data_IF_115201579682
#
_entry.id   IF_115201579682
#
_cell.length_a   1.000
_cell.length_b   1.000
_cell.length_c   1.000
_cell.angle_alpha   90.00
_cell.angle_beta   90.00
_cell.angle_gamma   90.00
#
_symmetry.space_group_name_H-M   'P 1'
#
loop_
_entity.id
_entity.type
_entity.pdbx_description
1 polymer ?
#
# COMPACT_ATOMS: atom_id res chain seq x y z
N UNK A 1 0.81 -23.14 1.35
CA UNK A 1 0.55 -24.19 1.58
C UNK A 1 1.56 -25.34 1.15
N UNK A 2 2.43 -24.87 0.26
CA UNK A 2 3.01 -26.28 -0.20
C UNK A 2 4.79 -25.59 0.31
N UNK A 3 5.29 -24.53 0.70
CA UNK A 3 6.67 -24.74 1.32
C UNK A 3 5.99 -24.05 2.72
N UNK A 4 5.83 -25.03 3.94
CA UNK A 4 5.71 -24.80 5.05
C UNK A 4 7.20 -24.42 5.72
N UNK A 5 8.23 -24.38 5.26
CA UNK A 5 9.40 -24.28 5.68
C UNK A 5 9.82 -23.20 5.53
N UNK A 6 9.57 -22.08 4.87
CA UNK A 6 9.27 -21.06 3.84
C UNK A 6 9.32 -19.62 5.73
N UNK A 7 10.11 -19.25 5.45
CA UNK A 7 10.07 -18.10 6.45
C UNK A 7 9.31 -16.50 5.99
N UNK A 8 8.36 -16.11 7.35
CA UNK A 8 8.15 -14.37 6.86
C UNK A 8 9.10 -13.62 5.72
N UNK A 9 8.71 -13.11 4.90
CA UNK A 9 9.41 -12.01 3.98
C UNK A 9 9.04 -11.45 2.38
N UNK A 10 9.82 -11.22 2.24
CA UNK A 10 8.99 -10.46 0.78
C UNK A 10 9.34 -11.59 -0.75
N UNK A 11 7.86 -11.52 -0.95
CA UNK A 11 7.74 -12.84 -2.33
C UNK A 11 7.05 -11.82 -3.60
N UNK A 12 7.29 -12.58 -5.04
CA UNK A 12 6.88 -11.76 -5.43
C UNK A 12 5.32 -12.84 -5.73
N UNK A 13 4.36 -12.63 -6.24
CA UNK A 13 2.95 -13.36 -5.76
C UNK A 13 2.13 -12.49 -7.42
N UNK A 14 1.45 -13.43 -8.30
CA UNK A 14 0.85 -13.48 -9.29
C UNK A 14 -0.19 -13.80 -8.84
N UNK A 15 -1.56 -12.89 -8.49
CA UNK A 15 -2.75 -13.57 -7.86
C UNK A 15 -3.70 -13.64 -8.90
N UNK A 16 -3.88 -12.78 -10.31
CA UNK A 16 -4.50 -12.77 -11.66
C UNK A 16 -4.02 -13.73 -12.28
N UNK A 17 -3.17 -14.72 -12.17
CA UNK A 17 -2.31 -15.76 -13.23
C UNK A 17 -1.95 -15.18 -14.28
N UNK A 18 -1.60 -16.41 -15.08
CA UNK A 18 -1.31 -15.74 -16.47
C UNK A 18 -0.14 -15.37 -16.90
N UNK A 19 0.18 -14.14 -17.12
CA UNK A 19 1.53 -13.64 -17.50
C UNK A 19 2.33 -13.53 -16.36
N UNK A 20 3.11 -14.07 -15.86
CA UNK A 20 4.22 -14.03 -14.21
C UNK A 20 4.87 -12.77 -14.58
N UNK A 21 4.74 -11.85 -15.53
CA UNK A 21 5.76 -10.25 -15.65
C UNK A 21 4.83 -9.51 -15.09
N UNK A 22 3.64 -9.39 -14.40
CA UNK A 22 3.00 -8.81 -13.72
C UNK A 22 2.68 -8.72 -12.47
N UNK A 23 3.51 -10.31 -12.01
CA UNK A 23 3.45 -10.06 -10.44
C UNK A 23 3.73 -8.69 -9.78
N UNK A 24 3.74 -8.94 -8.61
CA UNK A 24 3.67 -8.39 -7.86
C UNK A 24 4.42 -8.82 -6.89
N UNK A 25 5.24 -7.79 -6.10
CA UNK A 25 6.43 -7.83 -4.84
C UNK A 25 5.85 -7.44 -3.43
N UNK A 26 5.36 -8.23 -2.31
CA UNK A 26 4.96 -8.14 -1.65
C UNK A 26 5.30 -8.78 0.16
N UNK A 27 4.88 -8.57 1.06
CA UNK A 27 5.59 -8.92 2.27
C UNK A 27 4.52 -10.36 2.56
N UNK A 28 5.15 -11.68 3.18
CA UNK A 28 4.31 -12.37 3.31
C UNK A 28 4.87 -13.00 5.05
N UNK A 29 3.63 -12.97 5.40
CA UNK A 29 3.64 -13.17 7.18
C UNK A 29 2.86 -14.37 7.19
N UNK A 30 4.10 -15.79 6.87
CA UNK A 30 3.87 -17.07 6.81
C UNK A 30 3.24 -18.11 8.46
N UNK A 31 3.83 -17.19 9.58
CA UNK A 31 3.33 -17.22 10.84
C UNK A 31 1.88 -17.04 10.51
N UNK A 32 1.17 -16.18 10.40
CA UNK A 32 -0.49 -15.53 10.41
C UNK A 32 -0.58 -15.83 9.20
N UNK A 33 -0.52 -16.05 7.89
CA UNK A 33 -0.63 -16.55 6.40
C UNK A 33 -0.98 -15.10 6.04
N UNK A 34 -0.59 -14.01 6.06
CA UNK A 34 -0.54 -13.11 5.72
C UNK A 34 -0.36 -12.26 4.86
N UNK A 35 -0.57 -11.63 3.54
CA UNK A 35 -0.16 -11.32 2.61
C UNK A 35 -0.43 -9.44 2.48
N UNK A 36 0.55 -9.18 2.72
CA UNK A 36 0.84 -7.69 2.68
C UNK A 36 1.15 -6.60 1.74
N UNK A 37 0.61 -5.71 1.14
CA UNK A 37 0.45 -4.62 -0.05
C UNK A 37 1.36 -3.42 0.71
N UNK A 38 2.26 -2.86 0.38
CA UNK A 38 2.50 -1.79 0.56
C UNK A 38 2.38 -0.57 -0.26
N UNK A 39 1.61 0.72 0.66
CA UNK A 39 0.93 1.59 -0.21
C UNK A 39 2.35 1.89 -0.75
N UNK A 40 1.74 3.49 -1.68
CA UNK A 40 2.73 4.12 -2.35
C UNK A 40 1.75 5.14 -2.68
N UNK A 41 2.84 6.29 -1.89
CA UNK A 41 3.66 6.66 -1.27
C UNK A 41 3.53 6.16 0.33
N UNK A 42 4.19 5.53 1.00
CA UNK A 42 4.30 4.66 2.36
C UNK A 42 4.04 5.82 3.70
N UNK A 43 4.46 7.11 3.09
CA UNK A 43 3.96 8.22 4.50
C UNK A 43 3.71 9.50 3.54
N UNK A 44 3.24 10.01 4.53
CA UNK A 44 2.32 11.25 4.22
C UNK A 44 3.49 12.61 4.90
N UNK A 45 4.37 13.32 4.15
CA UNK A 45 4.87 14.18 5.22
C UNK A 45 4.48 15.20 6.13
N UNK A 46 4.96 15.42 7.00
CA UNK A 46 4.42 16.16 7.81
C UNK A 46 4.52 17.77 8.19
N UNK A 47 3.58 17.95 7.61
CA UNK A 47 3.72 19.62 7.51
C UNK A 47 2.27 20.30 7.63
N UNK A 48 1.54 21.66 7.88
CA UNK A 48 1.20 22.28 7.42
C UNK A 48 0.37 22.04 6.02
N UNK A 49 -0.57 21.39 5.97
CA UNK A 49 -1.53 20.97 4.27
C UNK A 49 -2.50 21.91 4.47
N UNK A 50 -3.04 22.59 5.61
CA UNK A 50 -4.41 22.93 5.17
C UNK A 50 -4.42 24.34 6.23
N UNK A 51 -4.73 25.46 5.96
CA UNK A 51 -5.25 26.36 6.68
C UNK A 51 -6.93 26.51 6.73
N UNK A 52 -7.38 26.12 8.03
CA UNK A 52 -8.96 26.32 8.06
C UNK A 52 -9.33 27.98 8.11
N UNK A 53 -10.57 28.47 7.52
CA UNK A 53 -11.32 29.04 7.38
C UNK A 53 -12.77 28.77 8.15
N UNK A 54 -12.87 27.41 7.98
CA UNK A 54 -14.05 26.71 8.71
C UNK A 54 -13.90 25.40 9.12
N UNK A 55 -14.87 25.44 10.10
CA UNK A 55 -14.75 23.41 10.68
C UNK A 55 -15.40 22.64 9.94
N UNK A 56 -14.74 22.44 8.55
CA UNK A 56 -15.77 21.11 7.85
C UNK A 56 -14.58 20.14 7.28
N UNK A 57 -14.96 18.96 7.40
CA UNK A 57 -14.04 17.81 6.76
C UNK A 57 -13.81 18.18 5.68
N UNK A 58 -12.10 17.74 4.98
CA UNK A 58 -11.53 18.13 4.05
C UNK A 58 -10.73 17.04 3.37
N UNK A 59 -11.49 16.38 2.48
CA UNK A 59 -10.45 15.23 1.81
C UNK A 59 -9.15 15.95 1.34
N UNK A 60 -8.02 15.18 1.97
CA UNK A 60 -6.63 15.34 1.59
C UNK A 60 -6.37 15.47 0.49
N UNK A 61 -6.78 14.32 -0.12
CA UNK A 61 -6.24 14.22 -2.28
C UNK A 61 -7.07 15.04 -3.00
N UNK A 62 -8.28 15.61 -2.42
CA UNK A 62 -8.93 16.44 -3.48
C UNK A 62 -9.14 18.07 -3.24
N UNK A 63 -8.71 18.13 -1.81
CA UNK A 63 -8.56 19.37 -1.98
C UNK A 63 -7.52 20.26 -0.80
N UNK A 64 -6.93 19.98 -0.29
CA UNK A 64 -4.89 20.10 -0.06
C UNK A 64 -4.26 20.61 -0.67
N UNK A 65 -3.60 21.29 -1.34
CA UNK A 65 -2.60 21.71 -1.81
C UNK A 65 -1.51 20.37 -2.00
N UNK A 66 -0.58 20.34 -2.96
CA UNK A 66 -0.13 18.92 -2.84
C UNK A 66 -0.65 17.40 -2.16
N UNK A 67 -1.92 17.65 -2.32
CA UNK A 67 -2.70 16.16 -1.51
C UNK A 67 -2.39 15.43 -2.71
N UNK A 68 -2.67 13.94 -2.36
CA UNK A 68 -2.46 12.91 -3.44
C UNK A 68 -3.26 11.88 -3.09
N UNK A 69 -3.24 10.98 -3.59
CA UNK A 69 -4.68 9.56 -3.47
C UNK A 69 -3.34 8.73 -3.20
N UNK A 70 -3.41 8.09 -2.02
CA UNK A 70 -2.50 6.42 -1.96
C UNK A 70 -2.99 5.76 -2.69
N UNK A 71 -1.96 4.97 -3.07
CA UNK A 71 -2.16 3.98 -4.39
C UNK A 71 -1.44 2.71 -3.81
N UNK A 72 -1.96 1.24 -3.83
CA UNK A 72 -1.27 0.32 -3.83
C UNK A 72 -0.83 -0.39 -4.91
N UNK A 73 0.27 -0.99 -5.59
CA UNK A 73 0.75 -1.23 -6.39
C UNK A 73 0.04 -2.87 -6.94
N UNK A 74 -1.42 -2.54 -7.42
CA UNK A 74 -1.73 -4.16 -8.08
C UNK A 74 -2.36 -3.79 -9.39
#
# INVERSE_FOLDING_TARGET
>A
MCHPDWESGEYWIDPNEGSSIDAIKMYCNMETRETCLYAIPRTVPRKQWWTAKDRKHVWFADAMDGGFHVRCLS
#
